data_IF_776906896420
#
_entry.id   IF_776906896420
#
_cell.length_a   1.000
_cell.length_b   1.000
_cell.length_c   1.000
_cell.angle_alpha   90.00
_cell.angle_beta   90.00
_cell.angle_gamma   90.00
#
_symmetry.space_group_name_H-M   'P 1'
#
loop_
_entity.id
_entity.type
_entity.pdbx_description
1 polymer ?
#
# COMPACT_ATOMS: atom_id res chain seq x y z
N UNK A 1 35.39 -85.86 17.60
CA UNK A 1 35.41 -86.94 16.94
C UNK A 1 34.82 -86.14 15.68
N UNK A 2 35.45 -86.68 14.58
CA UNK A 2 36.52 -87.20 14.36
C UNK A 2 37.02 -86.68 12.68
N UNK A 3 38.31 -86.01 12.97
CA UNK A 3 39.83 -86.74 11.98
C UNK A 3 39.64 -86.16 10.82
N UNK A 4 41.11 -85.73 10.54
CA UNK A 4 41.82 -86.39 9.45
C UNK A 4 42.40 -85.73 8.26
N UNK A 5 43.12 -85.42 7.14
CA UNK A 5 44.51 -85.93 7.34
C UNK A 5 45.29 -85.30 6.20
N UNK A 6 46.54 -84.34 6.68
CA UNK A 6 47.99 -84.44 5.92
C UNK A 6 47.49 -84.26 4.63
N UNK A 7 48.71 -83.50 3.93
CA UNK A 7 50.54 -84.22 3.94
C UNK A 7 50.71 -82.63 3.55
N UNK A 8 52.23 -83.13 3.65
CA UNK A 8 53.72 -82.29 3.33
C UNK A 8 53.86 -82.17 2.21
N UNK A 9 54.52 -81.20 1.68
CA UNK A 9 56.23 -81.27 1.07
C UNK A 9 56.62 -79.87 0.50
N UNK A 10 57.55 -80.02 1.33
CA UNK A 10 59.17 -79.84 0.72
C UNK A 10 59.50 -78.84 -0.36
N UNK A 11 59.78 -77.51 0.02
CA UNK A 11 61.20 -76.72 -0.25
C UNK A 11 61.70 -77.02 -1.92
N UNK A 12 62.84 -76.24 -2.20
CA UNK A 12 63.44 -74.64 -1.99
C UNK A 12 63.34 -74.06 -3.03
N UNK A 13 63.82 -72.42 -2.08
CA UNK A 13 64.52 -71.29 -2.58
C UNK A 13 65.02 -71.42 -3.99
N UNK A 14 64.70 -70.61 -5.23
CA UNK A 14 65.69 -70.44 -5.99
C UNK A 14 65.53 -68.97 -6.56
N UNK A 15 66.41 -68.24 -6.54
CA UNK A 15 67.42 -66.73 -6.48
C UNK A 15 67.06 -66.49 -8.21
N UNK A 16 66.72 -64.79 -8.22
CA UNK A 16 67.33 -64.26 -9.23
C UNK A 16 66.18 -63.78 -10.81
N UNK A 17 66.10 -62.67 -10.79
CA UNK A 17 65.12 -61.91 -11.35
C UNK A 17 66.10 -61.55 -13.06
N UNK A 18 64.89 -60.97 -13.91
CA UNK A 18 65.43 -59.77 -14.53
C UNK A 18 64.67 -60.57 -16.42
N UNK A 19 63.34 -59.21 -16.54
CA UNK A 19 63.20 -58.57 -16.26
C UNK A 19 62.35 -57.90 -17.35
N UNK A 20 61.15 -57.49 -17.10
CA UNK A 20 60.68 -56.01 -17.63
C UNK A 20 59.55 -54.93 -17.16
N UNK A 21 60.30 -53.97 -17.39
CA UNK A 21 58.71 -52.63 -17.16
C UNK A 21 58.20 -52.35 -16.21
N UNK A 22 58.32 -51.27 -15.73
CA UNK A 22 58.89 -49.72 -16.32
C UNK A 22 58.61 -48.84 -14.73
N UNK A 23 59.94 -48.15 -15.15
CA UNK A 23 59.89 -46.71 -14.28
C UNK A 23 59.17 -46.07 -12.89
N UNK A 24 60.02 -45.96 -12.00
CA UNK A 24 61.20 -44.81 -11.85
C UNK A 24 59.34 -43.90 -10.60
N UNK A 25 60.03 -44.25 -9.31
CA UNK A 25 60.57 -43.79 -8.12
C UNK A 25 59.92 -42.41 -7.57
N UNK A 26 59.34 -42.27 -6.60
CA UNK A 26 59.94 -41.74 -5.25
C UNK A 26 60.02 -40.32 -5.19
N UNK A 27 58.95 -40.05 -4.33
CA UNK A 27 59.34 -39.36 -2.98
C UNK A 27 58.09 -38.51 -2.64
N UNK A 28 57.94 -39.11 -1.21
CA UNK A 28 57.37 -38.10 0.57
C UNK A 28 56.29 -37.63 -0.01
N UNK A 29 55.50 -38.03 0.81
CA UNK A 29 54.99 -37.33 2.05
C UNK A 29 53.83 -36.52 2.14
N UNK A 30 52.57 -36.17 2.77
CA UNK A 30 51.97 -35.30 3.79
C UNK A 30 50.41 -34.89 2.76
N UNK A 31 49.68 -35.29 2.60
CA UNK A 31 48.18 -35.28 2.53
C UNK A 31 47.08 -36.18 2.95
N UNK A 32 46.83 -36.13 4.10
CA UNK A 32 45.66 -37.68 4.29
C UNK A 32 44.77 -37.05 5.36
N UNK A 33 44.70 -35.44 5.46
CA UNK A 33 43.91 -34.90 6.14
C UNK A 33 43.22 -33.72 5.55
N UNK A 34 42.04 -34.11 4.44
CA UNK A 34 41.11 -32.84 4.42
C UNK A 34 40.17 -34.24 3.41
N UNK A 35 39.64 -34.78 3.60
CA UNK A 35 38.22 -35.53 2.53
C UNK A 35 37.41 -34.80 3.27
N UNK A 36 36.60 -33.23 2.80
CA UNK A 36 35.60 -33.60 2.47
C UNK A 36 34.30 -33.19 3.77
N UNK A 37 34.10 -31.99 4.83
CA UNK A 37 33.39 -31.40 4.91
C UNK A 37 32.32 -31.10 3.55
N UNK A 38 31.58 -31.94 3.43
CA UNK A 38 30.24 -31.08 2.55
C UNK A 38 29.27 -30.17 3.30
N UNK A 39 30.35 -28.88 3.42
CA UNK A 39 29.97 -27.76 4.08
C UNK A 39 27.87 -27.32 3.04
N UNK A 40 27.11 -28.42 4.56
CA UNK A 40 25.62 -27.32 4.11
C UNK A 40 25.98 -25.64 4.36
N UNK A 41 24.89 -25.70 3.47
CA UNK A 41 24.83 -24.07 2.94
C UNK A 41 25.00 -23.90 3.93
N UNK A 42 25.81 -22.06 3.93
CA UNK A 42 25.85 -21.86 5.17
C UNK A 42 24.71 -20.94 5.43
N UNK A 43 23.42 -21.10 6.77
CA UNK A 43 22.35 -20.49 6.95
C UNK A 43 22.10 -18.97 6.73
N UNK A 44 21.63 -18.66 5.80
CA UNK A 44 21.50 -17.82 5.10
C UNK A 44 21.20 -16.59 6.84
N UNK A 45 21.90 -15.42 7.00
CA UNK A 45 21.60 -14.97 8.45
C UNK A 45 21.50 -13.51 8.13
N UNK A 46 20.70 -12.76 8.72
CA UNK A 46 20.00 -11.41 8.40
C UNK A 46 21.57 -10.49 7.93
N UNK A 47 22.38 -11.02 8.44
CA UNK A 47 24.06 -9.80 7.51
C UNK A 47 23.79 -10.44 6.05
N UNK A 48 23.71 -11.10 5.83
CA UNK A 48 23.81 -11.82 4.21
C UNK A 48 22.37 -11.35 3.61
N UNK A 49 21.26 -11.20 4.18
CA UNK A 49 20.28 -10.11 3.50
C UNK A 49 20.78 -9.00 3.30
N UNK A 50 21.13 -8.15 4.22
CA UNK A 50 21.76 -6.95 4.18
C UNK A 50 22.46 -6.69 2.86
N UNK A 51 23.49 -7.47 3.19
CA UNK A 51 24.48 -7.57 1.54
C UNK A 51 24.02 -7.80 0.19
N UNK A 52 22.94 -9.02 0.09
CA UNK A 52 22.39 -8.97 -1.04
C UNK A 52 21.54 -7.68 -1.42
N UNK A 53 20.98 -6.51 -0.52
CA UNK A 53 20.38 -5.43 -0.75
C UNK A 53 21.43 -4.15 -1.43
N UNK A 54 22.48 -4.36 -0.52
CA UNK A 54 23.77 -3.69 -1.08
C UNK A 54 24.41 -3.82 -1.93
N UNK A 55 24.58 -4.82 -2.72
CA UNK A 55 25.32 -5.49 -3.86
C UNK A 55 24.54 -6.03 -4.77
N UNK A 56 23.58 -5.24 -5.00
CA UNK A 56 22.25 -5.89 -6.12
C UNK A 56 22.95 -5.12 -6.98
N UNK A 57 22.92 -5.62 -8.24
CA UNK A 57 23.29 -5.04 -9.69
C UNK A 57 21.96 -5.11 -10.62
N UNK A 58 21.89 -4.25 -11.79
CA UNK A 58 20.26 -4.55 -12.61
C UNK A 58 20.06 -5.87 -13.20
N UNK A 59 19.19 -6.24 -13.06
CA UNK A 59 18.68 -7.40 -13.50
C UNK A 59 18.72 -9.03 -12.05
N UNK A 60 19.19 -8.39 -10.90
CA UNK A 60 19.66 -9.67 -10.19
C UNK A 60 17.93 -9.31 -9.41
N UNK A 61 18.07 -10.77 -8.90
CA UNK A 61 17.08 -11.23 -7.91
C UNK A 61 17.24 -11.75 -6.88
N UNK A 62 16.64 -10.74 -5.79
CA UNK A 62 17.14 -11.40 -4.61
C UNK A 62 15.82 -12.46 -3.93
N UNK A 63 16.27 -13.64 -3.85
CA UNK A 63 15.41 -15.07 -3.44
C UNK A 63 15.69 -14.52 -2.37
N UNK A 64 14.33 -14.14 -1.10
CA UNK A 64 14.22 -14.75 0.66
C UNK A 64 13.46 -15.77 0.70
N UNK A 65 14.36 -16.55 1.18
CA UNK A 65 13.73 -17.96 1.46
C UNK A 65 12.53 -17.71 2.64
N UNK A 66 11.82 -18.85 3.15
CA UNK A 66 10.92 -18.99 3.61
C UNK A 66 11.60 -19.18 5.14
N UNK A 67 10.82 -18.01 5.86
CA UNK A 67 11.22 -18.05 7.52
C UNK A 67 10.94 -16.92 8.15
N UNK A 68 10.70 -16.41 9.51
CA UNK A 68 11.07 -15.09 9.70
C UNK A 68 12.48 -14.63 10.44
N UNK A 69 12.75 -13.69 9.68
CA UNK A 69 14.12 -12.85 9.65
C UNK A 69 14.35 -11.83 10.50
N UNK A 70 14.42 -11.52 11.77
CA UNK A 70 14.80 -10.76 12.42
C UNK A 70 15.95 -9.71 11.67
N UNK A 71 15.31 -8.25 11.65
CA UNK A 71 16.20 -7.34 11.12
C UNK A 71 16.49 -6.00 12.34
N UNK A 72 17.76 -5.80 12.74
CA UNK A 72 17.87 -4.28 13.45
C UNK A 72 17.91 -2.82 12.70
N UNK A 73 18.12 -3.36 11.14
CA UNK A 73 18.21 -2.03 10.65
C UNK A 73 17.43 -2.16 9.08
N UNK A 74 16.83 -0.93 8.24
CA UNK A 74 16.58 -0.86 7.07
C UNK A 74 17.72 -1.46 5.99
N UNK A 75 16.46 -2.19 5.01
CA UNK A 75 17.11 -2.27 3.90
C UNK A 75 17.23 -1.59 3.05
N UNK A 76 18.18 -1.12 2.65
CA UNK A 76 17.85 -0.25 1.35
C UNK A 76 18.54 -0.63 0.34
N UNK A 77 17.62 -0.23 -1.41
CA UNK A 77 18.26 -0.84 -2.10
C UNK A 77 17.80 0.54 -3.62
N UNK A 78 19.19 1.03 -4.05
CA UNK A 78 19.01 2.16 -4.82
C UNK A 78 20.12 1.86 -6.20
N UNK A 79 19.71 0.55 -6.82
CA UNK A 79 20.13 -0.40 -8.06
C UNK A 79 18.66 -0.11 -9.04
N UNK A 80 18.44 -0.07 -9.57
CA UNK A 80 17.36 -0.32 -11.02
C UNK A 80 17.42 -1.49 -11.05
N UNK A 81 15.85 -2.21 -11.99
CA UNK A 81 15.95 -3.31 -12.35
C UNK A 81 16.25 -4.44 -11.59
N UNK A 82 15.90 -4.37 -10.27
CA UNK A 82 16.07 -5.27 -9.10
C UNK A 82 14.95 -5.83 -8.92
N UNK A 83 14.64 -6.93 -8.83
CA UNK A 83 13.26 -8.02 -8.06
C UNK A 83 13.95 -8.48 -6.99
N UNK A 84 13.38 -8.49 -5.52
CA UNK A 84 12.97 -8.91 -4.35
C UNK A 84 12.22 -9.63 -4.57
N UNK A 85 12.09 -10.81 -4.10
CA UNK A 85 11.52 -12.31 -3.81
C UNK A 85 10.96 -13.12 -3.02
N UNK A 86 10.11 -13.20 -2.18
CA UNK A 86 10.07 -14.24 -1.03
C UNK A 86 9.44 -15.40 -1.68
N UNK A 87 9.05 -16.76 -0.67
CA UNK A 87 7.79 -17.98 -0.48
C UNK A 87 6.91 -17.66 -0.34
N UNK A 88 6.01 -16.40 -0.41
CA UNK A 88 4.74 -15.94 0.11
C UNK A 88 4.64 -14.63 1.10
N UNK A 89 3.56 -14.17 1.24
CA UNK A 89 3.78 -13.37 2.05
C UNK A 89 3.15 -13.73 3.84
N UNK A 90 2.91 -14.87 3.70
CA UNK A 90 2.60 -16.05 5.01
C UNK A 90 4.22 -16.63 5.37
N UNK A 91 4.67 -17.25 4.51
CA UNK A 91 6.04 -17.78 4.33
C UNK A 91 7.56 -16.84 4.78
N UNK A 92 7.72 -15.80 3.80
CA UNK A 92 9.03 -14.77 4.26
C UNK A 92 8.01 -13.86 4.86
N UNK A 93 8.63 -14.11 5.92
CA UNK A 93 8.63 -12.48 6.67
C UNK A 93 9.60 -11.99 7.42
N UNK A 94 9.32 -10.58 7.03
CA UNK A 94 10.76 -9.84 7.35
C UNK A 94 10.21 -8.97 8.90
N UNK A 95 10.63 -9.12 9.65
CA UNK A 95 10.45 -8.94 11.62
C UNK A 95 11.82 -7.28 11.58
N UNK A 96 10.89 -6.23 11.48
CA UNK A 96 11.60 -5.24 12.25
C UNK A 96 11.37 -4.70 13.51
N UNK A 97 11.13 -5.50 14.47
CA UNK A 97 10.90 -5.51 15.76
C UNK A 97 12.04 -5.47 16.64
N UNK A 98 12.42 -4.27 17.31
CA UNK A 98 13.59 -4.39 17.65
C UNK A 98 14.29 -3.65 16.82
N UNK A 99 13.75 -2.98 15.91
CA UNK A 99 14.95 -1.94 15.12
C UNK A 99 15.63 -0.94 15.35
N UNK A 100 16.79 -0.63 15.59
CA UNK A 100 17.79 0.01 15.84
C UNK A 100 18.39 1.20 15.27
N UNK A 101 17.84 1.13 14.11
CA UNK A 101 18.65 1.96 12.91
C UNK A 101 17.79 2.29 11.60
N UNK A 102 17.88 3.33 11.19
CA UNK A 102 16.70 3.36 9.84
C UNK A 102 14.86 3.44 10.39
N UNK A 103 14.22 4.29 9.79
CA UNK A 103 12.99 4.37 10.11
C UNK A 103 11.91 3.44 9.36
N UNK A 104 12.32 2.93 7.95
CA UNK A 104 12.21 2.40 7.23
C UNK A 104 12.06 0.73 7.47
N UNK A 105 11.31 -0.50 7.03
CA UNK A 105 11.56 -1.85 6.97
C UNK A 105 12.47 -1.58 5.64
N UNK A 106 12.10 -1.34 4.36
CA UNK A 106 12.69 -1.29 2.83
C UNK A 106 12.67 -0.38 2.31
N UNK A 107 13.75 0.22 1.79
CA UNK A 107 13.49 1.80 1.03
C UNK A 107 14.20 1.41 0.10
N UNK A 108 13.90 2.03 -1.30
CA UNK A 108 13.79 1.13 -2.34
C UNK A 108 13.53 2.89 -3.39
N UNK A 109 14.96 3.30 -3.36
CA UNK A 109 15.05 4.33 -4.92
C UNK A 109 15.78 4.35 -6.10
N UNK A 110 15.00 3.38 -6.78
CA UNK A 110 15.23 2.84 -7.79
C UNK A 110 14.06 2.42 -9.10
N UNK A 111 14.20 2.42 -10.13
CA UNK A 111 13.27 2.24 -11.20
C UNK A 111 12.95 0.62 -11.82
N UNK A 112 12.15 0.15 -12.51
CA UNK A 112 12.21 -1.36 -12.84
C UNK A 112 12.37 -2.24 -11.65
N UNK A 113 11.68 -1.78 -10.70
CA UNK A 113 12.06 -2.33 -9.21
C UNK A 113 10.48 -3.64 -9.34
N UNK A 114 10.78 -4.39 -8.97
CA UNK A 114 9.31 -5.73 -8.46
C UNK A 114 9.86 -6.13 -7.21
N UNK A 115 8.64 -6.33 -6.17
CA UNK A 115 8.92 -6.52 -4.67
C UNK A 115 7.64 -7.34 -5.00
N UNK A 116 7.74 -8.89 -4.52
CA UNK A 116 6.57 -10.28 -4.63
C UNK A 116 6.83 -11.12 -3.26
N UNK A 117 5.48 -11.15 -2.71
CA UNK A 117 5.23 -12.71 -2.12
C UNK A 117 6.42 -12.93 -0.75
N UNK A 118 6.51 -11.81 -0.22
CA UNK A 118 6.85 -11.33 1.56
C UNK A 118 5.85 -10.81 2.11
N UNK A 119 6.07 -10.74 3.40
CA UNK A 119 5.97 -10.16 4.66
C UNK A 119 6.79 -8.46 5.07
N UNK A 120 6.56 -7.67 5.63
CA UNK A 120 7.18 -6.75 6.28
C UNK A 120 6.51 -6.37 7.72
N UNK A 121 6.99 -6.70 8.66
CA UNK A 121 6.12 -6.38 10.22
C UNK A 121 7.12 -5.45 10.93
N UNK A 122 6.57 -4.84 11.79
CA UNK A 122 6.84 -4.17 13.11
C UNK A 122 7.91 -3.05 12.66
N UNK A 123 8.08 -2.54 11.58
CA UNK A 123 8.79 -1.54 11.37
C UNK A 123 8.59 0.01 12.38
N UNK A 124 9.52 0.28 12.53
CA UNK A 124 9.89 1.56 13.34
C UNK A 124 8.92 2.97 12.27
N UNK A 125 9.22 3.18 11.25
CA UNK A 125 8.52 3.94 10.35
C UNK A 125 8.37 3.24 9.24
N UNK A 126 7.85 3.57 8.15
CA UNK A 126 6.99 2.87 6.94
C UNK A 126 7.64 1.89 6.70
N UNK A 127 6.84 1.02 5.78
CA UNK A 127 7.13 -0.35 6.15
C UNK A 127 7.98 -0.76 4.85
N UNK A 128 7.16 -0.50 3.83
CA UNK A 128 8.01 -0.25 1.68
C UNK A 128 8.05 0.28 1.76
N UNK A 129 8.91 1.78 1.11
CA UNK A 129 8.85 3.18 1.12
C UNK A 129 9.67 3.15 -0.58
N UNK A 130 9.03 3.17 -1.67
CA UNK A 130 9.45 3.30 -2.55
C UNK A 130 9.39 4.96 -3.18
N UNK A 131 10.70 5.21 -3.39
CA UNK A 131 10.43 6.99 -3.43
C UNK A 131 11.57 7.11 -4.48
N UNK A 132 10.60 8.02 -5.38
CA UNK A 132 11.26 7.90 -6.84
C UNK A 132 11.18 6.71 -7.92
N UNK A 133 10.90 7.13 -9.34
CA UNK A 133 11.37 5.76 -10.03
C UNK A 133 10.43 5.56 -11.08
N UNK A 134 10.49 4.79 -11.98
CA UNK A 134 9.31 4.37 -13.19
C UNK A 134 9.43 2.64 -12.76
N UNK A 135 8.20 2.61 -13.64
CA UNK A 135 7.66 0.96 -13.69
C UNK A 135 7.91 -0.07 -12.17
N UNK A 136 7.04 0.29 -11.42
CA UNK A 136 6.98 -0.41 -10.03
C UNK A 136 6.31 -1.30 -9.83
N UNK A 137 6.67 -2.33 -9.49
CA UNK A 137 5.68 -3.66 -9.19
C UNK A 137 5.53 -4.08 -7.57
N UNK A 138 4.58 -3.57 -7.36
CA UNK A 138 4.38 -4.56 -5.60
C UNK A 138 3.41 -5.50 -5.82
N UNK A 139 3.70 -6.77 -5.53
CA UNK A 139 2.59 -7.72 -5.80
C UNK A 139 2.72 -8.67 -4.81
N UNK A 140 1.59 -8.70 -4.12
CA UNK A 140 1.36 -10.41 -2.78
C UNK A 140 2.19 -10.04 -2.08
N UNK A 141 2.61 -8.56 -1.10
CA UNK A 141 3.36 -7.96 -0.38
C UNK A 141 2.19 -7.58 0.88
N UNK A 142 2.80 -8.41 2.28
CA UNK A 142 1.55 -8.08 3.57
C UNK A 142 3.06 -6.94 4.32
N UNK A 143 2.26 -5.81 4.38
CA UNK A 143 2.55 -4.58 5.48
C UNK A 143 0.99 -4.66 7.26
N UNK A 144 2.22 -5.32 8.09
CA UNK A 144 1.47 -5.46 9.63
C UNK A 144 2.30 -5.02 10.59
N UNK A 145 1.67 -4.17 11.46
CA UNK A 145 1.99 -3.65 13.02
C UNK A 145 1.23 -4.76 13.52
N UNK A 146 2.00 -5.49 14.04
CA UNK A 146 1.40 -6.74 14.68
C UNK A 146 0.56 -6.43 16.26
N UNK A 147 0.70 -5.72 16.75
CA UNK A 147 0.42 -4.88 17.51
C UNK A 147 -0.97 -4.16 17.41
N UNK A 148 -1.39 -4.40 16.40
CA UNK A 148 -2.45 -3.61 16.10
C UNK A 148 -2.55 -2.26 16.44
N UNK A 149 -3.95 -1.69 15.60
CA UNK A 149 -3.67 0.18 15.52
C UNK A 149 -3.17 1.09 16.50
N UNK A 150 -2.36 2.17 16.43
CA UNK A 150 -1.28 2.57 17.40
C UNK A 150 -1.04 3.72 16.55
N UNK A 151 -0.90 4.73 17.87
CA UNK A 151 -0.15 5.98 16.63
C UNK A 151 0.92 5.95 16.75
N UNK A 152 1.92 5.22 17.49
CA UNK A 152 3.19 5.10 17.60
C UNK A 152 3.84 4.01 16.49
N UNK A 153 3.07 3.82 15.90
CA UNK A 153 3.33 2.24 14.42
C UNK A 153 3.68 3.22 13.25
N UNK A 154 4.09 2.83 12.26
CA UNK A 154 4.90 3.44 11.02
C UNK A 154 3.59 3.82 10.29
N UNK A 155 4.21 4.91 9.97
CA UNK A 155 2.57 5.71 8.83
C UNK A 155 2.61 4.72 7.88
N UNK A 156 3.56 4.51 6.91
CA UNK A 156 2.84 4.15 5.38
C UNK A 156 3.14 2.83 5.21
N UNK A 157 2.21 1.88 5.58
CA UNK A 157 2.37 0.24 4.84
C UNK A 157 2.91 0.14 3.56
N UNK A 158 2.30 0.51 2.77
CA UNK A 158 2.91 0.78 1.23
C UNK A 158 2.86 1.81 0.61
N UNK A 159 4.20 2.56 0.49
CA UNK A 159 4.86 3.71 0.22
C UNK A 159 5.40 3.81 -1.20
N UNK A 160 4.89 3.97 -2.54
CA UNK A 160 5.23 4.39 -3.59
C UNK A 160 5.14 5.72 -3.86
N UNK A 161 6.04 6.36 -3.73
CA UNK A 161 6.25 8.06 -3.78
C UNK A 161 7.08 8.87 -5.12
N UNK A 162 6.55 10.00 -5.49
CA UNK A 162 7.30 10.91 -6.86
C UNK A 162 7.24 9.55 -7.67
N UNK A 163 6.35 8.08 -8.16
CA UNK A 163 6.83 7.59 -8.84
C UNK A 163 5.71 7.55 -9.83
N UNK A 164 6.46 6.61 -11.42
CA UNK A 164 5.23 6.71 -12.48
C UNK A 164 5.08 5.50 -13.07
N UNK A 165 4.33 5.20 -13.32
CA UNK A 165 3.89 3.35 -14.08
C UNK A 165 3.79 2.19 -12.57
N UNK A 166 2.84 2.63 -11.73
CA UNK A 166 2.94 1.94 -10.83
C UNK A 166 1.78 0.92 -10.59
N UNK A 167 1.98 -0.50 -10.16
CA UNK A 167 1.06 -1.46 -10.04
C UNK A 167 1.27 -1.93 -8.38
N UNK A 168 0.25 -1.94 -7.77
CA UNK A 168 -0.23 -2.57 -6.57
C UNK A 168 -0.96 -3.48 -6.51
N UNK A 169 -0.84 -5.21 -6.08
CA UNK A 169 -1.76 -5.84 -6.39
C UNK A 169 -1.42 -6.75 -5.65
N UNK A 170 -2.95 -7.74 -5.45
CA UNK A 170 -2.71 -8.89 -4.59
C UNK A 170 -2.01 -8.59 -2.96
N UNK A 171 -2.01 -7.26 -2.25
CA UNK A 171 -1.40 -7.10 -1.43
C UNK A 171 -2.21 -6.65 -0.02
N UNK A 172 -1.26 -7.09 1.37
CA UNK A 172 -2.15 -6.26 2.11
C UNK A 172 -1.58 -5.41 3.84
N UNK A 173 -2.10 -4.52 3.92
CA UNK A 173 -1.97 -3.55 4.44
C UNK A 173 -2.54 -3.40 6.00
N UNK A 174 -1.78 -3.67 6.71
CA UNK A 174 -2.82 -3.73 8.57
C UNK A 174 -1.55 -2.85 9.75
N UNK A 175 -2.89 -2.08 10.19
CA UNK A 175 -2.52 -1.44 11.15
C UNK A 175 -1.38 0.07 10.84
N UNK A 176 -1.22 0.59 9.76
CA UNK A 176 -0.45 1.89 10.00
C UNK A 176 -1.06 3.02 10.47
N UNK A 177 -0.71 4.01 10.99
CA UNK A 177 -0.50 4.73 11.84
C UNK A 177 -1.45 6.20 10.64
N UNK A 178 -0.80 6.13 9.66
CA UNK A 178 -1.41 6.59 8.45
C UNK A 178 -2.07 5.99 7.07
N UNK A 179 -1.26 5.58 6.30
CA UNK A 179 -1.93 5.15 5.39
C UNK A 179 -1.94 3.43 5.30
N UNK A 180 -2.74 2.67 4.57
CA UNK A 180 -2.33 0.72 5.25
C UNK A 180 -1.12 0.84 3.00
N UNK A 181 -2.17 1.39 2.62
CA UNK A 181 -1.66 1.70 0.88
C UNK A 181 -1.59 2.65 0.58
N UNK A 182 -0.51 3.56 0.16
CA UNK A 182 -0.26 5.18 0.08
C UNK A 182 -0.02 4.91 -1.64
N UNK A 183 -0.43 5.75 -2.14
CA UNK A 183 0.32 6.00 -3.32
C UNK A 183 -0.11 8.13 -3.65
N UNK A 184 1.55 8.60 -3.32
CA UNK A 184 1.40 9.83 -3.43
C UNK A 184 2.07 10.65 -4.72
N UNK A 185 1.70 11.62 -5.40
CA UNK A 185 3.07 12.88 -6.13
C UNK A 185 3.18 11.65 -7.24
N UNK A 186 2.38 10.75 -7.57
CA UNK A 186 2.53 10.00 -8.51
C UNK A 186 1.68 9.65 -9.91
N UNK A 187 2.09 9.26 -10.99
CA UNK A 187 1.11 8.66 -12.12
C UNK A 187 1.30 7.32 -12.56
N UNK A 188 -0.11 7.36 -13.55
CA UNK A 188 -0.55 5.93 -13.99
C UNK A 188 -0.02 5.05 -13.05
N UNK A 189 -0.81 5.01 -11.88
CA UNK A 189 -1.02 4.32 -11.14
C UNK A 189 -2.39 2.92 -11.21
N UNK A 190 -2.30 1.84 -11.04
CA UNK A 190 -3.06 0.83 -10.53
C UNK A 190 -2.80 0.24 -9.34
N UNK A 191 -4.13 0.39 -8.25
CA UNK A 191 -3.88 -0.42 -6.86
C UNK A 191 -4.83 -1.45 -7.19
N UNK A 192 -5.14 -2.46 -7.25
CA UNK A 192 -5.87 -3.60 -7.05
C UNK A 192 -6.00 -5.12 -6.70
N UNK A 193 -7.19 -5.80 -5.70
CA UNK A 193 -7.30 -7.08 -5.87
C UNK A 193 -6.74 -6.81 -4.27
N UNK A 194 -6.30 -5.76 -3.36
CA UNK A 194 -5.60 -5.15 -2.35
C UNK A 194 -6.69 -5.54 -1.18
N UNK A 195 -6.11 -5.98 -0.18
CA UNK A 195 -6.83 -5.95 1.16
C UNK A 195 -5.94 -5.11 2.49
N UNK A 196 -7.23 -4.02 2.61
CA UNK A 196 -6.55 -2.75 3.71
C UNK A 196 -6.95 -2.97 4.78
N UNK A 197 -6.75 -2.92 6.07
CA UNK A 197 -7.49 -2.97 7.37
C UNK A 197 -6.91 -2.63 8.84
N UNK A 198 -7.35 -1.62 9.26
CA UNK A 198 -7.41 -1.55 10.55
C UNK A 198 -6.10 -0.51 10.53
N UNK A 199 -6.12 0.23 9.41
CA UNK A 199 -5.37 1.46 9.13
C UNK A 199 -6.30 2.84 9.49
N UNK A 200 -5.46 3.92 9.35
CA UNK A 200 -6.37 5.28 9.72
C UNK A 200 -7.24 5.51 8.18
N UNK A 201 -5.95 5.79 6.94
CA UNK A 201 -6.54 5.14 5.90
C UNK A 201 -6.77 4.22 5.17
N UNK A 202 -6.98 2.90 4.69
CA UNK A 202 -7.20 1.83 3.76
C UNK A 202 -6.03 2.52 2.98
N UNK A 203 -6.87 2.91 1.92
CA UNK A 203 -6.18 3.15 0.83
C UNK A 203 -6.17 4.67 0.55
N UNK A 204 -5.50 5.05 0.14
CA UNK A 204 -4.60 6.94 -0.24
C UNK A 204 -4.02 6.80 -1.51
N UNK A 205 -4.73 7.74 -2.49
CA UNK A 205 -4.48 8.59 -3.86
C UNK A 205 -3.78 9.82 -3.31
N UNK A 206 -2.98 10.35 -3.15
CA UNK A 206 -2.49 11.81 -2.96
C UNK A 206 -1.60 12.15 -3.97
N UNK A 207 -2.30 13.85 -3.99
CA UNK A 207 -1.58 14.43 -5.61
C UNK A 207 -1.14 13.76 -6.59
N UNK A 208 -2.17 12.97 -6.90
CA UNK A 208 -1.47 11.94 -8.22
C UNK A 208 -2.40 12.43 -9.27
N UNK A 209 -1.76 11.70 -10.68
CA UNK A 209 -2.09 11.54 -11.97
C UNK A 209 -2.72 10.73 -12.46
N UNK A 210 -3.92 10.08 -12.63
CA UNK A 210 -4.44 9.11 -13.62
C UNK A 210 -4.35 7.67 -12.69
N UNK A 211 -4.85 7.20 -11.78
CA UNK A 211 -5.36 6.32 -10.64
C UNK A 211 -6.43 5.27 -11.04
N UNK A 212 -5.73 3.89 -11.24
CA UNK A 212 -7.50 3.18 -11.09
C UNK A 212 -7.23 2.37 -9.68
N UNK A 213 -8.00 2.33 -8.88
CA UNK A 213 -8.63 1.50 -7.79
C UNK A 213 -9.53 0.74 -7.68
N UNK A 214 -9.75 -0.40 -7.72
CA UNK A 214 -10.64 -1.48 -7.87
C UNK A 214 -10.54 -2.86 -7.42
N UNK A 215 -11.27 -3.12 -6.96
CA UNK A 215 -11.17 -5.01 -6.82
C UNK A 215 -10.43 -4.80 -5.41
N UNK A 216 -10.18 -3.88 -4.76
CA UNK A 216 -10.01 -4.09 -2.79
C UNK A 216 -10.70 -4.18 -2.21
N UNK A 217 -10.80 -4.84 -0.99
CA UNK A 217 -11.44 -4.60 0.25
C UNK A 217 -10.70 -3.32 1.09
N UNK A 218 -11.98 -2.15 1.46
CA UNK A 218 -11.12 -1.68 2.27
C UNK A 218 -12.45 -2.07 3.44
N UNK A 219 -11.79 -2.49 4.69
CA UNK A 219 -12.42 -2.61 6.17
C UNK A 219 -11.94 -2.69 7.18
N UNK A 220 -12.87 -2.24 8.13
CA UNK A 220 -12.15 -2.03 9.63
C UNK A 220 -10.76 -0.88 9.88
N UNK A 221 -11.26 0.18 8.51
CA UNK A 221 -10.13 1.48 8.78
C UNK A 221 -10.88 2.59 10.14
N UNK A 222 -10.28 3.33 9.54
CA UNK A 222 -10.54 4.39 9.63
C UNK A 222 -11.68 5.41 9.06
N UNK A 223 -11.09 5.47 7.68
CA UNK A 223 -11.53 5.86 6.22
C UNK A 223 -10.92 4.62 5.20
N UNK A 224 -11.83 4.49 4.72
CA UNK A 224 -11.90 2.88 3.59
C UNK A 224 -10.77 3.60 2.55
N UNK A 225 -11.15 4.37 1.60
CA UNK A 225 -10.59 4.86 0.65
C UNK A 225 -10.39 6.32 0.30
N UNK A 226 -9.19 6.79 0.07
CA UNK A 226 -8.89 8.50 0.27
C UNK A 226 -8.41 9.46 -0.87
N UNK A 227 -8.65 10.09 -1.44
CA UNK A 227 -8.57 10.71 -2.91
C UNK A 227 -8.34 12.05 -2.28
N UNK A 228 -7.13 12.18 -1.99
CA UNK A 228 -6.50 13.77 -1.79
C UNK A 228 -5.73 14.27 -2.55
N UNK A 229 -5.78 16.09 -2.54
CA UNK A 229 -4.72 16.84 -2.52
C UNK A 229 -4.45 17.54 -1.26
N UNK A 230 -2.93 18.18 -1.33
CA UNK A 230 -2.65 18.60 0.03
C UNK A 230 -2.04 19.72 -0.53
N UNK A 231 -1.99 20.75 0.28
CA UNK A 231 -1.96 22.15 -0.04
C UNK A 231 -0.73 22.52 -0.38
N UNK A 232 0.53 22.19 -0.18
CA UNK A 232 2.23 22.38 0.10
C UNK A 232 2.69 21.84 -1.04
N UNK A 233 1.88 20.73 -2.02
CA UNK A 233 3.07 19.99 -2.83
C UNK A 233 2.60 20.36 -4.17
N UNK A 234 3.60 20.90 -4.92
CA UNK A 234 3.47 21.44 -6.78
C UNK A 234 3.36 20.31 -7.70
N UNK A 235 2.61 19.03 -6.99
CA UNK A 235 1.96 18.49 -8.04
C UNK A 235 0.63 18.28 -7.73
N UNK A 236 -0.34 18.83 -8.50
CA UNK A 236 -2.35 18.40 -8.50
C UNK A 236 -2.36 17.32 -8.35
N UNK A 237 -3.56 16.97 -8.00
CA UNK A 237 -4.01 15.57 -8.25
C UNK A 237 -5.28 15.61 -8.83
N UNK A 238 -5.16 14.50 -9.66
CA UNK A 238 -6.77 14.29 -10.54
C UNK A 238 -6.55 13.04 -11.41
N UNK A 239 -8.11 12.98 -12.08
CA UNK A 239 -8.32 11.74 -12.68
C UNK A 239 -7.48 10.80 -12.08
N UNK A 240 -8.83 10.32 -10.64
CA UNK A 240 -9.08 9.11 -10.45
C UNK A 240 -9.87 8.24 -10.54
N UNK A 241 -10.58 6.73 -10.67
CA UNK A 241 -11.20 6.25 -10.60
C UNK A 241 -11.44 5.18 -9.80
N UNK A 242 -12.55 5.42 -8.72
CA UNK A 242 -12.36 4.10 -7.81
C UNK A 242 -13.84 3.17 -8.23
N UNK A 243 -13.58 2.12 -8.16
CA UNK A 243 -14.27 1.04 -8.68
C UNK A 243 -14.79 -0.13 -8.48
N UNK A 244 -15.76 -0.80 -8.14
CA UNK A 244 -15.59 -2.22 -7.98
C UNK A 244 -14.61 -2.71 -6.45
N UNK A 245 -14.78 -1.92 -5.71
CA UNK A 245 -14.52 -1.77 -4.08
C UNK A 245 -15.70 -2.31 -3.25
N UNK A 246 -15.01 -3.33 -2.25
CA UNK A 246 -15.51 -3.59 -1.39
C UNK A 246 -15.07 -2.67 0.20
N UNK A 247 -16.35 -1.47 0.32
CA UNK A 247 -15.90 -0.57 1.34
C UNK A 247 -16.60 -0.69 2.21
N UNK A 248 -16.31 -1.54 3.78
CA UNK A 248 -17.35 -2.02 4.71
C UNK A 248 -16.71 -1.31 6.15
N UNK A 249 -17.77 -0.91 6.95
CA UNK A 249 -17.68 -1.09 8.43
C UNK A 249 -16.42 -0.40 8.82
N UNK A 250 -15.80 0.71 7.83
CA UNK A 250 -14.77 1.42 8.15
C UNK A 250 -15.03 2.16 9.42
N UNK A 251 -14.32 2.08 10.80
CA UNK A 251 -14.86 2.39 11.80
C UNK A 251 -14.16 2.22 13.29
N UNK A 252 -12.70 2.07 12.99
CA UNK A 252 -11.76 1.90 13.82
C UNK A 252 -11.63 3.19 14.12
N UNK A 253 -11.51 3.80 15.42
CA UNK A 253 -11.37 5.13 15.94
C UNK A 253 -10.11 5.33 14.86
N UNK A 254 -9.77 7.18 14.82
CA UNK A 254 -8.76 7.92 14.30
C UNK A 254 -7.56 7.81 15.05
N UNK A 255 -6.85 6.83 14.94
CA UNK A 255 -5.28 6.89 15.42
C UNK A 255 -3.81 7.77 14.92
N UNK A 256 -4.08 8.26 13.87
CA UNK A 256 -3.08 8.82 13.17
C UNK A 256 -2.27 9.94 14.36
N UNK A 257 -0.87 10.66 14.02
CA UNK A 257 -0.37 11.88 15.06
C UNK A 257 -1.39 13.15 14.64
N UNK A 258 -1.28 13.50 15.61
CA UNK A 258 -2.00 14.51 16.03
C UNK A 258 -1.61 15.65 15.04
N UNK A 259 -2.30 16.63 14.50
CA UNK A 259 -2.05 17.65 13.59
C UNK A 259 -1.70 17.29 11.90
N UNK A 260 -1.05 15.67 11.71
CA UNK A 260 -1.36 15.43 10.34
C UNK A 260 -3.04 15.29 9.59
N UNK A 261 -2.63 15.24 7.93
CA UNK A 261 -3.71 15.05 7.38
C UNK A 261 -5.02 14.32 7.80
N UNK A 262 -4.60 13.31 7.89
CA UNK A 262 -5.67 12.02 8.10
C UNK A 262 -6.02 11.81 9.56
N UNK A 263 -5.39 12.81 10.64
CA UNK A 263 -6.25 13.22 11.87
C UNK A 263 -7.31 13.89 11.66
N UNK A 264 -7.88 14.56 10.52
CA UNK A 264 -9.00 14.86 10.60
C UNK A 264 -10.19 14.14 9.64
N UNK A 265 -9.70 12.52 9.26
CA UNK A 265 -10.33 11.61 8.95
C UNK A 265 -11.96 11.73 10.27
N UNK A 266 -12.81 11.64 9.59
CA UNK A 266 -13.83 11.16 10.47
C UNK A 266 -14.01 9.49 10.80
N UNK A 267 -14.38 8.55 11.58
CA UNK A 267 -14.11 7.45 12.18
C UNK A 267 -15.12 6.92 11.58
N UNK A 268 -15.63 6.39 10.64
CA UNK A 268 -16.64 6.17 10.06
C UNK A 268 -17.25 6.49 8.56
N UNK A 269 -16.17 6.88 7.93
CA UNK A 269 -15.85 7.20 6.68
C UNK A 269 -15.76 6.09 5.57
N UNK A 270 -16.55 6.37 4.57
CA UNK A 270 -16.19 4.65 3.26
C UNK A 270 -15.12 5.58 2.90
N UNK A 271 -15.48 6.51 1.53
CA UNK A 271 -14.36 7.16 0.76
C UNK A 271 -14.31 8.92 0.42
N UNK A 272 -13.16 9.26 0.51
CA UNK A 272 -13.36 10.81 1.29
C UNK A 272 -12.32 11.27 0.03
N UNK A 273 -12.94 12.70 -0.21
CA UNK A 273 -12.39 13.06 -1.63
C UNK A 273 -11.63 14.73 -0.85
N UNK A 274 -10.97 15.04 -0.97
CA UNK A 274 -10.47 16.26 -0.83
C UNK A 274 -9.87 16.83 -1.38
N UNK A 275 -10.50 18.24 -1.99
CA UNK A 275 -9.58 19.08 -3.32
C UNK A 275 -8.90 18.52 -4.38
N UNK A 276 -9.94 17.32 -4.70
CA UNK A 276 -9.33 16.47 -5.87
C UNK A 276 -10.30 16.91 -6.75
N UNK A 277 -9.59 16.86 -8.25
CA UNK A 277 -10.07 16.82 -9.54
C UNK A 277 -10.75 15.70 -10.45
N UNK A 278 -11.66 15.48 -11.18
CA UNK A 278 -11.81 14.83 -12.04
C UNK A 278 -12.07 13.01 -11.16
N UNK A 279 -12.89 12.80 -10.28
CA UNK A 279 -12.41 11.52 -9.56
C UNK A 279 -13.93 11.06 -9.93
N UNK A 280 -14.07 9.68 -10.10
CA UNK A 280 -14.81 9.04 -10.65
C UNK A 280 -15.48 7.50 -9.91
N UNK A 281 -16.41 7.79 -9.07
CA UNK A 281 -16.55 6.39 -8.24
C UNK A 281 -18.02 5.55 -8.43
N UNK A 282 -17.71 4.12 -8.89
CA UNK A 282 -18.74 3.40 -9.37
C UNK A 282 -18.63 2.46 -9.15
N UNK A 283 -19.93 1.40 -8.96
CA UNK A 283 -20.03 0.24 -8.98
C UNK A 283 -19.05 -0.47 -7.58
N UNK A 284 -19.28 0.34 -6.57
CA UNK A 284 -18.13 -0.06 -5.40
C UNK A 284 -19.65 -0.73 -4.42
N UNK A 285 -19.76 -1.75 -3.84
CA UNK A 285 -20.31 -1.95 -2.11
C UNK A 285 -19.57 -1.42 -1.03
N UNK A 286 -20.40 -0.42 -0.31
CA UNK A 286 -20.72 0.28 0.79
C UNK A 286 -21.68 -0.03 2.06
N UNK A 287 -20.94 0.15 2.90
CA UNK A 287 -22.06 -0.60 3.97
C UNK A 287 -21.28 -0.13 5.19
N UNK A 288 -22.54 0.06 6.04
CA UNK A 288 -21.96 -0.07 7.71
C UNK A 288 -20.81 0.71 8.22
N UNK A 289 -21.04 2.16 7.56
CA UNK A 289 -20.05 3.33 7.90
C UNK A 289 -20.77 4.41 9.04
N UNK A 290 -20.29 4.78 9.92
CA UNK A 290 -20.84 5.53 11.10
C UNK A 290 -21.07 7.21 10.95
N UNK A 291 -20.28 7.50 9.70
CA UNK A 291 -20.38 8.93 9.10
C UNK A 291 -20.85 8.81 7.83
N UNK A 292 -20.36 8.23 6.73
CA UNK A 292 -20.81 8.67 5.62
C UNK A 292 -20.32 7.02 4.52
N UNK A 293 -20.94 7.02 3.46
CA UNK A 293 -20.38 6.43 2.65
C UNK A 293 -19.23 6.74 1.52
N UNK A 294 -19.69 8.13 1.17
CA UNK A 294 -19.41 8.89 0.55
C UNK A 294 -18.84 11.08 1.34
N UNK A 295 -18.08 11.15 1.47
CA UNK A 295 -17.42 12.46 2.00
C UNK A 295 -16.43 13.52 0.87
N UNK A 296 -17.23 14.15 0.45
CA UNK A 296 -16.70 15.27 -0.25
C UNK A 296 -16.07 16.55 0.39
N UNK A 297 -15.02 16.85 0.39
CA UNK A 297 -14.81 17.95 1.16
C UNK A 297 -13.65 19.19 0.26
N UNK A 298 -13.97 20.04 0.78
CA UNK A 298 -12.50 21.17 0.19
C UNK A 298 -11.36 21.42 1.06
N UNK A 299 -10.26 22.05 0.51
CA UNK A 299 -9.49 22.47 1.51
C UNK A 299 -9.72 23.29 3.08
N UNK A 300 -10.97 23.82 2.52
CA UNK A 300 -11.64 25.12 3.36
C UNK A 300 -12.31 24.94 4.51
N UNK A 301 -13.31 23.47 4.15
CA UNK A 301 -13.55 22.56 5.50
C UNK A 301 -12.67 21.60 6.03
N UNK A 302 -11.45 21.30 5.35
CA UNK A 302 -10.52 20.24 6.34
C UNK A 302 -9.98 20.77 7.83
N UNK A 303 -8.94 20.34 8.42
CA UNK A 303 -8.17 20.34 9.21
C UNK A 303 -6.95 21.11 8.70
N UNK A 304 -6.72 20.99 7.36
CA UNK A 304 -5.61 21.68 6.49
C UNK A 304 -6.06 22.74 6.49
N UNK A 305 -7.20 23.77 6.58
CA UNK A 305 -7.32 25.19 5.66
C UNK A 305 -6.54 26.24 6.64
N UNK A 306 -5.48 26.15 7.62
CA UNK A 306 -4.59 27.03 8.11
C UNK A 306 -3.14 26.81 7.80
N UNK A 307 -3.18 25.33 6.59
CA UNK A 307 -1.46 24.99 5.92
C UNK A 307 -1.36 26.49 5.12
N UNK A 308 -0.04 26.79 4.67
CA UNK A 308 0.72 27.27 3.55
C UNK A 308 0.47 26.65 2.34
N UNK A 309 -0.03 27.27 1.46
CA UNK A 309 -0.32 26.92 0.20
C UNK A 309 0.43 27.34 -0.94
N UNK A 310 0.45 26.02 -1.69
CA UNK A 310 1.50 26.61 -2.98
C UNK A 310 0.55 26.85 -3.98
N UNK A 311 1.37 28.35 -4.87
CA UNK A 311 0.65 29.23 -5.87
C UNK A 311 -0.45 28.41 -7.01
N UNK A 312 0.37 26.87 -6.65
CA UNK A 312 -0.63 26.08 -7.87
C UNK A 312 -1.59 24.95 -7.62
N UNK A 313 -1.75 25.27 -5.95
CA UNK A 313 -3.24 24.82 -4.96
C UNK A 313 -4.51 25.21 -5.70
N UNK A 314 -5.21 23.87 -6.13
CA UNK A 314 -6.33 24.22 -5.99
C UNK A 314 -7.22 23.38 -4.95
N UNK A 315 -7.76 24.10 -3.81
CA UNK A 315 -8.35 24.11 -2.90
C UNK A 315 -10.29 23.20 -2.90
N UNK A 316 -10.16 23.21 -4.35
CA UNK A 316 -11.43 22.59 -4.30
C UNK A 316 -12.23 21.21 -5.33
N UNK A 317 -12.95 20.76 -4.77
CA UNK A 317 -13.28 19.15 -5.05
C UNK A 317 -14.03 19.91 -6.47
N UNK A 318 -14.08 19.29 -8.04
CA UNK A 318 -14.38 19.49 -9.09
C UNK A 318 -14.08 18.24 -10.03
N UNK A 319 -15.32 18.10 -10.70
CA UNK A 319 -15.60 17.12 -11.65
C UNK A 319 -16.12 16.20 -10.82
N UNK A 320 -16.86 16.05 -9.96
CA UNK A 320 -16.55 14.51 -9.14
C UNK A 320 -18.11 13.61 -9.76
N UNK A 321 -18.01 12.34 -10.31
CA UNK A 321 -18.98 11.83 -10.79
C UNK A 321 -19.37 10.54 -10.07
N UNK A 322 -20.55 10.28 -9.49
CA UNK A 322 -20.82 9.12 -8.82
C UNK A 322 -22.21 8.29 -9.47
N UNK A 323 -21.62 7.64 -9.74
CA UNK A 323 -22.79 6.40 -10.18
C UNK A 323 -22.55 4.40 -9.88
N UNK A 324 -24.10 3.92 -9.87
CA UNK A 324 -24.10 2.64 -10.11
C UNK A 324 -23.34 1.81 -8.96
N UNK A 325 -22.93 2.86 -7.32
CA UNK A 325 -23.11 2.21 -5.98
C UNK A 325 -23.75 2.00 -5.83
N UNK A 326 -23.43 0.24 -5.24
CA UNK A 326 -24.40 0.47 -4.30
C UNK A 326 -24.51 0.31 -2.26
N UNK A 327 -24.79 1.44 -2.67
CA UNK A 327 -25.14 1.84 -0.66
C UNK A 327 -26.09 0.90 0.30
N UNK A 328 -25.54 0.32 1.28
CA UNK A 328 -25.80 -0.17 2.86
C UNK A 328 -26.48 0.87 3.40
N UNK A 329 -26.98 -0.05 4.99
CA UNK A 329 -27.00 0.96 5.87
C UNK A 329 -25.39 1.84 6.41
N UNK A 330 -26.08 2.97 7.22
CA UNK A 330 -24.33 3.82 7.87
C UNK A 330 -25.45 5.50 8.07
N UNK A 331 -24.32 6.22 8.38
CA UNK A 331 -24.48 7.31 9.10
C UNK A 331 -24.93 7.43 9.97
N UNK A 332 -24.91 6.30 11.13
CA UNK A 332 -25.96 6.05 12.46
C UNK A 332 -24.97 6.83 13.39
N UNK A 333 -23.98 7.13 13.48
CA UNK A 333 -23.24 7.46 14.64
C UNK A 333 -21.52 8.21 14.68
N UNK A 334 -21.90 9.91 13.49
CA UNK A 334 -20.62 10.29 13.59
C UNK A 334 -20.08 10.81 14.56
N UNK A 335 -18.39 10.57 14.21
CA UNK A 335 -17.87 10.76 15.96
C UNK A 335 -17.21 12.25 15.87
N UNK A 336 -17.70 12.96 14.91
CA UNK A 336 -17.33 14.53 15.10
C UNK A 336 -18.80 15.18 15.77
N UNK A 337 -18.80 16.27 16.70
CA UNK A 337 -19.40 17.09 16.86
C UNK A 337 -20.39 17.39 16.56
N UNK A 338 -19.80 18.14 14.80
CA UNK A 338 -20.57 19.05 14.31
C UNK A 338 -21.64 18.11 13.15
N UNK A 339 -20.79 16.82 13.10
CA UNK A 339 -21.78 16.01 11.98
C UNK A 339 -22.65 15.24 12.84
N UNK A 340 -22.58 15.28 14.19
CA UNK A 340 -23.45 14.45 14.76
C UNK A 340 -25.04 15.51 15.10
N UNK A 341 -24.41 16.80 15.60
CA UNK A 341 -24.97 17.69 15.23
C UNK A 341 -26.20 17.97 14.10
N UNK A 342 -25.39 18.13 13.40
CA UNK A 342 -26.39 17.82 11.65
C UNK A 342 -26.97 16.38 11.79
N UNK A 343 -26.74 15.57 12.00
CA UNK A 343 -27.42 14.60 12.09
C UNK A 343 -28.95 14.33 12.65
N UNK A 344 -28.87 15.27 14.34
CA UNK A 344 -30.08 15.02 14.78
C UNK A 344 -30.39 16.42 14.75
N UNK A 345 -30.53 17.21 13.78
CA UNK A 345 -30.95 18.57 13.92
C UNK A 345 -31.60 18.25 12.55
N UNK A 346 -31.26 17.69 11.85
CA UNK A 346 -32.15 17.22 10.07
C UNK A 346 -32.69 16.38 10.02
N UNK A 347 -32.18 15.21 11.06
CA UNK A 347 -33.16 13.63 10.85
C UNK A 347 -33.01 13.10 11.97
N UNK A 348 -33.28 13.83 13.08
CA UNK A 348 -33.60 13.42 14.67
C UNK A 348 -32.57 12.38 15.56
N UNK A 349 -32.87 12.34 16.52
CA UNK A 349 -32.27 11.64 17.72
C UNK A 349 -31.94 10.41 17.40
N UNK A 350 -32.78 9.69 16.25
CA UNK A 350 -32.46 8.33 15.55
C UNK A 350 -32.16 7.92 13.93
N UNK A 351 -32.57 9.53 13.55
CA UNK A 351 -32.04 9.20 12.10
C UNK A 351 -30.41 8.87 11.32
N UNK A 352 -30.33 9.18 10.44
CA UNK A 352 -28.63 8.70 10.14
C UNK A 352 -28.29 9.70 9.00
N UNK A 353 -27.17 10.06 8.74
CA UNK A 353 -26.45 10.89 7.68
C UNK A 353 -26.95 10.05 6.76
N UNK A 354 -27.30 10.77 5.34
CA UNK A 354 -27.22 10.25 3.98
C UNK A 354 -25.94 10.08 3.56
N UNK A 355 -26.06 9.10 2.52
CA UNK A 355 -24.93 8.19 1.72
C UNK A 355 -23.73 9.22 1.67
N UNK A 356 -24.34 10.31 0.55
CA UNK A 356 -23.01 11.02 0.66
C UNK A 356 -23.25 12.59 1.11
N UNK A 357 -22.22 13.31 1.32
CA UNK A 357 -21.93 14.35 2.29
C UNK A 357 -20.89 15.33 1.47
N UNK A 358 -21.61 16.72 1.32
CA UNK A 358 -20.47 17.37 0.53
C UNK A 358 -20.13 18.46 1.59
N UNK A 359 -19.40 19.44 1.34
CA UNK A 359 -18.80 20.58 2.21
C UNK A 359 -19.84 21.98 1.67
N UNK A 360 -20.33 21.75 0.47
CA UNK A 360 -20.81 23.08 -0.02
C UNK A 360 -19.96 23.90 -0.70
N UNK A 361 -18.25 24.17 -0.29
CA UNK A 361 -17.64 25.10 -1.43
C UNK A 361 -17.30 24.95 -2.58
N UNK A 362 -17.43 26.02 -3.44
CA UNK A 362 -16.96 25.64 -5.08
C UNK A 362 -16.23 26.83 -5.64
N UNK A 363 -15.42 26.99 -6.58
CA UNK A 363 -14.55 28.31 -6.79
C UNK A 363 -15.35 29.00 -7.62
N UNK A 364 -15.89 29.98 -6.71
CA UNK A 364 -16.60 31.50 -7.42
C UNK A 364 -15.36 32.02 -8.43
N UNK A 365 -14.57 31.95 -8.77
CA UNK A 365 -13.37 32.50 -9.99
C UNK A 365 -13.63 31.48 -11.21
N UNK A 366 -14.14 30.84 -11.27
CA UNK A 366 -14.65 29.58 -12.28
C UNK A 366 -15.58 29.93 -12.85
N UNK A 367 -16.78 30.55 -12.09
CA UNK A 367 -17.99 30.19 -12.26
C UNK A 367 -18.45 31.56 -13.56
N UNK A 368 -19.09 30.73 -14.45
CA UNK A 368 -19.55 31.36 -15.95
C UNK A 368 -21.60 31.78 -15.72
N UNK A 369 -21.27 32.87 -16.02
CA UNK A 369 -23.14 33.64 -15.55
C UNK A 369 -23.82 33.34 -13.94
N UNK A 370 -23.17 32.79 -13.15
CA UNK A 370 -23.83 32.77 -12.04
C UNK A 370 -23.39 31.21 -11.72
N UNK A 371 -23.13 30.43 -12.55
CA UNK A 371 -23.08 29.14 -12.14
C UNK A 371 -21.90 28.68 -12.55
N UNK A 372 -21.15 27.36 -12.11
CA UNK A 372 -20.12 26.84 -12.38
C UNK A 372 -20.40 26.02 -13.51
N UNK A 373 -19.09 25.89 -14.62
CA UNK A 373 -19.45 25.23 -15.82
C UNK A 373 -19.69 23.32 -15.45
N UNK A 374 -20.43 23.01 -16.15
CA UNK A 374 -20.74 21.80 -15.98
C UNK A 374 -19.96 20.28 -15.55
N UNK A 375 -19.03 20.83 -16.19
CA UNK A 375 -17.71 19.61 -16.46
C UNK A 375 -16.94 19.85 -14.89
N UNK A 376 -17.18 20.93 -14.26
CA UNK A 376 -16.98 21.12 -12.56
C UNK A 376 -17.45 20.27 -11.82
N UNK A 377 -18.83 20.66 -11.88
CA UNK A 377 -19.90 20.14 -10.87
C UNK A 377 -19.61 18.80 -10.35
N UNK A 378 -20.22 18.53 -8.92
CA UNK A 378 -20.54 17.02 -9.04
C UNK A 378 -22.13 16.51 -9.13
N UNK A 379 -21.35 15.74 -10.11
CA UNK A 379 -22.64 14.69 -10.37
C UNK A 379 -23.32 13.33 -9.67
N UNK A 380 -24.60 13.05 -9.55
CA UNK A 380 -24.66 11.83 -8.71
C UNK A 380 -25.66 11.32 -9.60
N UNK A 381 -25.91 10.45 -9.71
CA UNK A 381 -26.60 9.31 -10.66
C UNK A 381 -26.51 8.17 -10.37
N UNK A 382 -27.17 8.37 -8.83
CA UNK A 382 -26.52 6.90 -8.02
C UNK A 382 -28.29 6.75 -7.68
N UNK A 383 -29.35 6.46 -8.20
CA UNK A 383 -30.02 5.95 -8.31
C UNK A 383 -30.68 6.47 -6.60
N UNK A 384 -31.44 5.65 -5.74
CA UNK A 384 -32.04 6.05 -4.63
C UNK A 384 -31.16 6.79 -3.73
N UNK A 385 -29.79 7.13 -3.77
CA UNK A 385 -28.79 7.68 -2.78
C UNK A 385 -29.16 8.47 -2.15
N UNK A 386 -28.73 8.94 -1.23
CA UNK A 386 -29.28 10.02 -0.02
C UNK A 386 -28.21 11.25 -0.68
N UNK A 387 -28.48 12.55 -0.14
CA UNK A 387 -27.57 13.56 0.06
C UNK A 387 -27.78 14.51 0.95
N UNK A 388 -26.38 15.33 1.92
CA UNK A 388 -26.76 16.76 1.98
C UNK A 388 -25.79 17.23 1.64
N UNK A 389 -26.24 19.01 1.51
CA UNK A 389 -24.52 19.75 1.31
C UNK A 389 -24.29 20.40 2.76
N UNK A 390 -23.79 19.95 3.49
CA UNK A 390 -23.79 20.98 4.45
C UNK A 390 -23.98 22.28 4.83
N UNK A 391 -23.77 23.21 3.92
CA UNK A 391 -23.20 24.74 3.80
C UNK A 391 -22.51 25.31 4.43
N UNK A 392 -21.37 24.45 4.87
CA UNK A 392 -19.93 25.43 4.87
C UNK A 392 -19.58 26.51 4.70
N UNK A 393 -19.60 27.09 3.47
CA UNK A 393 -19.30 28.21 2.90
C UNK A 393 -19.96 29.84 3.76
N UNK A 394 -21.74 29.65 3.84
CA UNK A 394 -22.17 30.40 4.39
C UNK A 394 -22.08 29.94 6.54
N UNK A 395 -21.60 28.99 6.67
CA UNK A 395 -21.24 29.05 7.96
C UNK A 395 -22.30 27.65 8.61
N UNK A 396 -22.67 26.65 7.76
CA UNK A 396 -23.28 25.40 7.92
C UNK A 396 -25.30 25.85 8.38
N UNK A 397 -25.14 27.49 7.46
CA UNK A 397 -26.71 27.72 8.04
C UNK A 397 -28.17 27.19 7.87
N UNK A 398 -27.90 26.87 6.51
CA UNK A 398 -28.67 26.59 5.47
C UNK A 398 -28.24 25.08 4.84
N UNK A 399 -27.80 24.12 5.26
CA UNK A 399 -27.83 22.65 4.58
C UNK A 399 -28.59 22.29 3.84
N UNK A 400 -28.59 21.86 3.05
CA UNK A 400 -29.73 20.68 2.14
C UNK A 400 -30.04 19.72 1.62
N UNK A 401 -30.40 18.88 1.58
CA UNK A 401 -30.98 17.34 1.10
C UNK A 401 -31.41 17.52 -0.42
N UNK A 402 -31.40 18.48 -0.91
CA UNK A 402 -32.04 18.71 -2.79
C UNK A 402 -30.59 18.27 -3.13
N UNK A 403 -31.54 17.23 -4.10
CA UNK A 403 -30.42 16.13 -4.78
C UNK A 403 -30.42 17.16 -5.90
N UNK A 404 -31.58 17.25 -6.75
CA UNK A 404 -31.75 17.83 -7.77
C UNK A 404 -30.78 18.85 -8.54
N UNK A 405 -30.23 19.89 -7.90
CA UNK A 405 -28.59 20.75 -8.44
C UNK A 405 -27.92 19.28 -8.89
N UNK A 406 -27.57 18.45 -8.30
CA UNK A 406 -26.59 17.53 -8.57
C UNK A 406 -27.02 16.08 -9.46
N UNK A 407 -28.05 15.89 -9.68
CA UNK A 407 -28.93 15.02 -10.59
C UNK A 407 -28.21 15.34 -12.41
N UNK A 408 -27.02 14.44 -12.54
CA UNK A 408 -25.99 15.25 -13.78
C UNK A 408 -25.35 13.89 -14.17
N UNK A 409 -25.02 13.96 -15.33
CA UNK A 409 -23.81 12.78 -15.87
C UNK A 409 -22.56 14.07 -16.11
N UNK A 410 -20.84 13.60 -15.79
CA UNK A 410 -19.94 14.16 -16.46
C UNK A 410 -19.33 12.76 -17.75
N UNK A 411 -18.97 13.38 -18.20
CA UNK A 411 -17.56 12.19 -19.14
C UNK A 411 -16.68 11.32 -18.37
N UNK A 412 -17.14 10.05 -18.89
CA UNK A 412 -16.14 8.91 -18.10
C UNK A 412 -14.68 9.18 -18.06
N UNK A 413 -14.35 8.72 -16.95
CA UNK A 413 -12.56 8.85 -17.48
C UNK A 413 -12.14 7.36 -17.80
N UNK A 414 -10.91 7.92 -18.84
CA UNK A 414 -10.33 6.81 -19.82
C UNK A 414 -9.57 5.45 -18.36
N UNK A 415 -9.65 4.12 -18.68
CA UNK A 415 -8.60 3.18 -17.98
C UNK A 415 -6.98 4.19 -17.94
N UNK A 416 -6.50 3.36 -16.71
CA UNK A 416 -5.05 3.61 -16.68
C UNK A 416 -4.46 2.44 -17.70
N UNK A 417 -3.56 2.83 -18.02
CA UNK A 417 -2.59 1.60 -19.12
C UNK A 417 -1.27 2.16 -18.58
N UNK A 418 -1.28 1.12 -17.83
CA UNK A 418 0.29 0.82 -17.87
C UNK A 418 1.05 0.20 -18.58
N UNK A 419 2.05 0.88 -19.05
CA UNK A 419 3.08 0.45 -19.89
C UNK A 419 4.27 -0.78 -19.42
N UNK A 420 3.95 -1.64 -20.13
CA UNK A 420 4.97 -3.14 -19.63
C UNK A 420 5.90 -2.74 -19.72
N UNK A 421 6.76 -2.67 -18.51
CA UNK A 421 8.10 -2.86 -18.41
C UNK A 421 9.14 -3.71 -19.63
N UNK A 422 9.27 -3.38 -20.93
CA UNK A 422 9.99 -4.62 -21.65
C UNK A 422 10.72 -5.64 -20.60
N UNK A 423 10.02 -6.79 -20.95
CA UNK A 423 10.84 -8.06 -19.47
C UNK A 423 12.09 -8.01 -20.59
#
# INVERSE_FOLDING_TARGET
>A
MPRLLISLLVVPSLLMALASCSDQQDATAKVAENAASASTPAALTPRDILARFIEAQPGDVIELPEGKWTLQRSLTLNTDGVTVRGAGMDKTILSFKGQVAGAEGILVNASDFTIEDLAIEDTRGDALKVNEGRNIIIRRVRTEWTGGPKTENGAYGIYPVQTENVLVEGSVAIGASDAGIYVGQSRNIVVRDNRAEFNVAGIEIENSIGADVYNNVAINNTGGILVFSMPQLSQPGHTTRVYNNKIVGNNTANFAVPGTAVAGVPTGTGLLINSNDKVEIFENEMSDHLTAHILISSFFSSSLQDRDQAESFDGYPEGIFIYDNNFGEGGSQPDRDELNALRVGLFGENGTLPDIIWDGFVDEAKMVDGALPAELGICIANGDATFVNVDAPDGYQQPSVDLAPHTCELPKLAPVVLTSAAG
#
